data_IF_557122881174
#
_entry.id   IF_557122881174
#
_cell.length_a   1.000
_cell.length_b   1.000
_cell.length_c   1.000
_cell.angle_alpha   90.00
_cell.angle_beta   90.00
_cell.angle_gamma   90.00
#
_symmetry.space_group_name_H-M   'P 1'
#
loop_
_entity.id
_entity.type
_entity.pdbx_description
1 polymer ?
#
# COMPACT_ATOMS: atom_id res chain seq x y z
N UNK A 1 -14.61 5.88 0.03
CA UNK A 1 -12.99 6.29 -0.71
C UNK A 1 -13.02 6.86 -1.58
N UNK A 2 -12.78 8.73 -1.29
CA UNK A 2 -13.07 10.06 -2.14
C UNK A 2 -11.59 9.86 -3.52
N UNK A 3 -12.27 9.41 -4.51
CA UNK A 3 -11.09 8.87 -5.39
C UNK A 3 -9.73 8.63 -5.18
N UNK A 4 -9.66 7.03 -4.79
CA UNK A 4 -8.81 6.10 -5.69
C UNK A 4 -8.20 6.39 -6.65
N UNK A 5 -7.66 5.22 -6.85
CA UNK A 5 -7.82 4.64 -8.33
C UNK A 5 -9.06 3.80 -8.82
N UNK A 6 -9.84 3.83 -9.71
CA UNK A 6 -11.22 3.45 -10.18
C UNK A 6 -10.72 2.01 -10.11
N UNK A 7 -9.88 1.48 -10.11
CA UNK A 7 -9.55 -0.09 -9.56
C UNK A 7 -9.34 -0.45 -8.16
N UNK A 8 -9.52 0.25 -7.33
CA UNK A 8 -9.45 0.20 -6.16
C UNK A 8 -10.95 0.06 -5.73
N UNK A 9 -11.47 -0.94 -6.01
CA UNK A 9 -12.90 -1.58 -5.31
C UNK A 9 -13.57 -1.21 -4.34
N UNK A 10 -12.77 -1.63 -2.95
CA UNK A 10 -13.28 -1.18 -1.65
C UNK A 10 -12.28 -0.70 -0.51
N UNK A 11 -12.06 -0.11 0.17
CA UNK A 11 -11.67 -0.36 1.36
C UNK A 11 -12.58 -0.55 2.81
N UNK A 12 -13.09 -1.92 3.39
CA UNK A 12 -13.44 -1.78 4.36
C UNK A 12 -12.74 -1.66 5.84
N UNK A 13 -12.73 -0.68 6.36
CA UNK A 13 -12.06 -0.45 7.72
C UNK A 13 -13.06 -0.58 8.51
N UNK A 14 -13.39 -1.44 9.37
CA UNK A 14 -13.93 -1.40 10.61
C UNK A 14 -13.52 -1.36 12.18
N UNK A 15 -13.55 -0.44 12.89
CA UNK A 15 -12.59 -0.60 14.20
C UNK A 15 -12.37 -2.13 14.36
N UNK A 16 -11.06 -2.14 15.34
CA UNK A 16 -10.69 -3.15 15.88
C UNK A 16 -10.89 -4.82 15.01
N UNK A 17 -11.15 -4.32 13.68
CA UNK A 17 -11.04 -5.37 12.21
C UNK A 17 -9.50 -5.38 11.69
N UNK A 18 -9.20 -6.29 10.79
CA UNK A 18 -8.52 -6.08 10.09
C UNK A 18 -8.79 -5.08 8.42
N UNK A 19 -8.43 -4.33 7.96
CA UNK A 19 -9.19 -3.28 6.54
C UNK A 19 -9.20 -4.38 5.81
N UNK A 20 -10.09 -4.92 5.23
CA UNK A 20 -10.47 -5.40 3.73
C UNK A 20 -10.02 -4.93 2.57
N UNK A 21 -8.88 -4.85 1.39
CA UNK A 21 -8.85 -4.32 0.77
C UNK A 21 -9.38 -5.12 -0.36
N UNK A 22 -9.69 -4.45 -1.44
CA UNK A 22 -10.12 -4.98 -2.49
C UNK A 22 -9.99 -4.44 -3.81
N UNK A 23 -9.38 -4.76 -4.78
CA UNK A 23 -9.00 -3.90 -6.19
C UNK A 23 -8.52 -4.42 -7.26
N UNK A 24 -8.63 -4.38 -8.34
CA UNK A 24 -8.37 -4.78 -9.30
C UNK A 24 -7.16 -4.59 -9.82
N UNK A 25 -6.42 -5.90 -10.92
CA UNK A 25 -5.02 -5.30 -11.44
C UNK A 25 -5.23 -5.84 -12.49
N UNK A 26 -5.87 -5.24 -13.60
CA UNK A 26 -6.40 -5.38 -14.93
C UNK A 26 -7.25 -6.31 -14.79
N UNK A 27 -7.25 -7.67 -14.61
CA UNK A 27 -8.15 -8.25 -15.44
C UNK A 27 -8.32 -9.20 -13.98
N UNK A 28 -7.26 -9.33 -13.29
CA UNK A 28 -7.29 -9.92 -11.66
C UNK A 28 -8.39 -8.98 -10.74
N UNK A 29 -9.44 -9.70 -10.33
CA UNK A 29 -9.46 -9.21 -8.67
C UNK A 29 -8.77 -9.86 -7.65
N UNK A 30 -8.01 -8.60 -6.93
CA UNK A 30 -7.65 -9.39 -5.57
C UNK A 30 -8.53 -8.84 -4.58
N UNK A 31 -8.08 -9.76 -3.26
CA UNK A 31 -8.95 -9.73 -2.29
C UNK A 31 -7.95 -10.08 -1.05
N UNK A 32 -7.22 -8.79 -0.17
CA UNK A 32 -6.76 -8.99 1.36
C UNK A 32 -6.96 -8.38 2.21
N UNK A 33 -6.42 -8.88 3.25
CA UNK A 33 -6.70 -8.32 4.85
C UNK A 33 -5.55 -7.57 4.92
N UNK A 34 -5.02 -6.35 5.77
CA UNK A 34 -4.37 -5.58 6.08
C UNK A 34 -4.48 -5.29 7.14
N UNK A 35 -3.52 -5.65 8.26
CA UNK A 35 -3.41 -5.74 10.11
C UNK A 35 -3.23 -4.24 10.12
N UNK A 36 -3.42 -3.66 11.40
CA UNK A 36 -3.21 -2.17 11.98
C UNK A 36 -1.87 -2.04 11.84
N UNK A 37 -1.46 -0.30 11.32
CA UNK A 37 -0.13 -0.17 10.88
C UNK A 37 0.42 -0.24 12.35
N UNK A 38 1.94 -0.76 12.01
CA UNK A 38 3.04 -1.26 13.27
C UNK A 38 2.66 -2.08 14.10
N UNK A 39 1.89 -3.35 13.73
CA UNK A 39 1.67 -4.29 13.48
C UNK A 39 2.67 -5.43 13.03
N UNK A 40 3.41 -4.88 12.45
CA UNK A 40 4.58 -5.62 11.44
C UNK A 40 5.98 -5.69 12.76
N UNK A 41 5.56 -6.42 13.97
CA UNK A 41 7.15 -6.80 14.28
C UNK A 41 7.02 -8.02 14.01
N UNK A 42 8.27 -8.56 13.71
CA UNK A 42 8.25 -10.16 13.54
C UNK A 42 7.83 -10.77 12.67
N UNK A 43 8.26 -10.83 11.17
CA UNK A 43 8.71 -12.00 9.87
C UNK A 43 9.83 -11.47 9.84
N UNK A 44 10.82 -11.59 9.77
CA UNK A 44 12.73 -11.54 8.81
C UNK A 44 11.65 -11.70 7.51
N UNK A 45 11.90 -11.00 6.85
CA UNK A 45 11.86 -11.08 5.44
C UNK A 45 12.92 -9.77 5.67
N UNK A 46 14.05 -10.51 5.05
CA UNK A 46 14.92 -9.30 4.13
C UNK A 46 15.00 -8.77 3.69
N UNK A 47 13.91 -7.25 3.54
CA UNK A 47 14.18 -6.01 2.80
C UNK A 47 15.67 -5.47 2.86
N UNK A 48 15.65 -4.92 1.96
CA UNK A 48 16.94 -3.95 1.53
C UNK A 48 17.31 -3.08 2.57
N UNK A 49 18.55 -2.87 3.37
CA UNK A 49 18.86 -2.16 4.70
C UNK A 49 18.00 -0.95 4.79
N UNK A 50 17.18 -0.41 5.17
CA UNK A 50 16.74 0.76 5.50
C UNK A 50 17.99 1.93 5.51
N UNK A 51 18.08 2.54 4.25
CA UNK A 51 19.30 3.59 4.70
C UNK A 51 19.22 4.37 6.20
N UNK A 52 20.45 4.32 6.96
CA UNK A 52 19.74 5.06 8.11
C UNK A 52 19.68 6.66 8.02
N UNK A 53 19.36 6.98 6.89
CA UNK A 53 18.62 8.51 6.96
C UNK A 53 17.19 8.36 5.76
N UNK A 54 16.32 7.57 6.21
CA UNK A 54 14.96 7.25 5.47
C UNK A 54 14.10 7.19 7.12
N UNK A 55 12.70 7.76 7.07
CA UNK A 55 11.79 8.11 7.92
C UNK A 55 11.26 6.13 8.14
N UNK A 56 11.01 5.82 9.55
CA UNK A 56 10.62 4.58 10.07
C UNK A 56 9.02 4.60 8.83
N UNK A 57 9.30 4.17 7.67
CA UNK A 57 7.69 3.31 7.24
C UNK A 57 6.46 3.29 8.25
N UNK A 58 5.78 3.40 7.76
CA UNK A 58 4.60 2.75 8.38
C UNK A 58 4.97 0.74 7.51
N UNK A 59 4.12 -0.29 8.23
CA UNK A 59 4.37 -1.07 7.49
C UNK A 59 2.78 -1.59 7.90
N UNK A 60 2.02 -3.20 7.09
CA UNK A 60 1.44 -4.16 8.06
C UNK A 60 1.44 -5.32 6.48
N UNK A 61 0.97 -6.26 7.14
CA UNK A 61 1.43 -7.19 6.47
C UNK A 61 -0.53 -7.25 5.46
N UNK A 62 -0.30 -8.27 4.16
CA UNK A 62 -1.10 -8.86 3.49
C UNK A 62 -1.52 -9.94 3.89
N UNK A 63 -2.77 -10.39 4.48
CA UNK A 63 -3.30 -11.72 4.83
C UNK A 63 -4.32 -11.97 3.93
N UNK A 64 -4.16 -13.60 3.58
CA UNK A 64 -5.47 -14.18 3.06
C UNK A 64 -6.89 -14.73 3.84
N UNK A 65 -7.99 -14.73 4.26
CA UNK A 65 -9.26 -14.78 5.10
C UNK A 65 -8.57 -16.29 6.22
N UNK A 66 -7.87 -17.03 6.05
CA UNK A 66 -7.33 -17.86 6.75
C UNK A 66 -6.40 -17.63 7.90
N UNK A 67 -5.79 -16.08 6.98
CA UNK A 67 -4.71 -15.43 8.39
C UNK A 67 -2.67 -15.93 7.42
N UNK A 68 -3.11 -16.72 6.38
CA UNK A 68 -1.63 -16.74 5.58
C UNK A 68 -1.45 -15.49 5.24
N UNK A 69 -0.03 -15.33 5.53
CA UNK A 69 0.60 -13.68 5.19
C UNK A 69 1.39 -14.31 3.63
N UNK A 70 0.52 -13.32 2.26
CA UNK A 70 1.00 -13.34 1.18
C UNK A 70 1.75 -12.28 0.71
N UNK A 71 2.00 -11.55 1.63
CA UNK A 71 2.65 -9.96 0.86
C UNK A 71 3.00 -8.87 2.19
N UNK A 72 3.53 -7.92 2.18
CA UNK A 72 3.36 -6.14 3.02
C UNK A 72 3.32 -5.43 2.04
N UNK A 73 2.42 -4.29 2.75
CA UNK A 73 2.80 -2.73 2.42
C UNK A 73 3.16 -2.29 3.02
N UNK A 74 4.21 -0.91 2.94
CA UNK A 74 4.86 -0.19 3.42
C UNK A 74 4.90 1.32 2.97
N UNK A 75 4.50 2.37 3.74
CA UNK A 75 4.52 3.68 3.04
C UNK A 75 5.42 4.49 4.41
N UNK A 76 6.50 5.57 3.73
CA UNK A 76 7.60 6.43 4.04
C UNK A 76 6.98 7.87 3.27
N UNK A 77 6.81 8.41 4.22
CA UNK A 77 6.75 10.29 3.97
C UNK A 77 7.80 10.47 4.49
N UNK A 78 8.60 11.81 3.56
CA UNK A 78 9.72 12.83 3.83
C UNK A 78 9.06 13.98 3.42
N UNK A 79 9.30 14.84 4.49
CA UNK A 79 9.16 16.36 4.58
C UNK A 79 9.92 16.50 3.31
N UNK A 80 9.98 17.74 2.43
CA UNK A 80 10.73 18.35 1.67
C UNK A 80 10.05 20.02 1.28
N UNK A 81 11.19 20.99 1.10
CA UNK A 81 10.81 22.36 1.36
C UNK A 81 9.46 22.92 0.92
N UNK A 82 9.16 22.37 -0.52
CA UNK A 82 7.49 22.47 -1.15
C UNK A 82 6.66 21.44 -0.84
N UNK A 83 6.63 20.48 -0.24
CA UNK A 83 6.13 19.70 0.10
C UNK A 83 6.34 18.42 0.72
N UNK A 84 6.27 17.08 0.01
CA UNK A 84 6.78 15.80 0.57
C UNK A 84 6.97 15.02 -0.56
N UNK A 85 8.27 13.91 -0.05
CA UNK A 85 7.94 12.96 -1.06
C UNK A 85 7.28 11.62 -0.39
N UNK A 86 6.26 11.22 -0.97
CA UNK A 86 6.07 9.54 -0.77
C UNK A 86 6.67 8.40 -1.67
N UNK A 87 6.90 7.28 -0.58
CA UNK A 87 7.24 6.09 -0.92
C UNK A 87 6.55 5.22 -0.73
N UNK A 88 6.36 4.25 -1.32
CA UNK A 88 5.05 2.80 -1.48
C UNK A 88 5.69 1.67 -1.91
N UNK A 89 5.70 1.22 -1.00
CA UNK A 89 5.91 -0.30 -1.27
C UNK A 89 5.27 -1.34 -1.39
N UNK A 90 4.85 -2.50 -1.79
CA UNK A 90 4.43 -3.64 -1.79
C UNK A 90 5.37 -5.07 -2.10
N UNK A 91 4.90 -5.38 -1.35
CA UNK A 91 6.32 -6.98 -1.20
C UNK A 91 5.34 -8.09 -1.47
N UNK A 92 5.65 -9.04 -2.61
CA UNK A 92 4.70 -10.04 -3.33
C UNK A 92 5.41 -11.55 -3.35
N UNK A 93 4.88 -12.64 -3.14
CA UNK A 93 5.35 -13.78 -3.48
C UNK A 93 5.78 -13.67 -5.04
N UNK A 94 7.27 -14.44 -4.57
CA UNK A 94 8.03 -14.34 -5.79
C UNK A 94 7.78 -15.19 -7.05
N UNK A 95 6.42 -16.11 -7.01
CA UNK A 95 5.18 -17.01 -7.48
C UNK A 95 4.51 -16.29 -8.23
N UNK A 96 3.92 -14.40 -7.91
CA UNK A 96 3.81 -13.88 -8.80
C UNK A 96 4.30 -12.92 -10.14
N UNK A 97 3.50 -13.68 -11.10
CA UNK A 97 3.64 -13.08 -12.40
C UNK A 97 4.35 -12.05 -12.41
N UNK A 98 4.90 -11.71 -13.06
CA UNK A 98 5.76 -10.19 -13.55
C UNK A 98 4.62 -8.45 -13.81
N UNK A 99 3.41 -9.49 -14.75
CA UNK A 99 2.49 -8.49 -15.43
C UNK A 99 2.20 -7.86 -13.62
N UNK A 100 1.77 -8.38 -12.89
CA UNK A 100 1.17 -8.06 -11.26
C UNK A 100 1.94 -7.01 -10.95
N UNK A 101 3.35 -6.99 -10.85
CA UNK A 101 3.71 -5.99 -10.13
C UNK A 101 3.80 -4.67 -11.20
N UNK A 102 3.98 -4.93 -12.37
CA UNK A 102 3.44 -3.92 -13.10
C UNK A 102 2.55 -2.83 -12.90
N UNK A 103 1.19 -3.76 -13.18
CA UNK A 103 0.31 -3.51 -12.20
C UNK A 103 -0.06 -2.67 -11.13
N UNK A 104 0.58 -3.37 -10.01
CA UNK A 104 0.42 -2.51 -8.68
C UNK A 104 1.54 -1.06 -8.53
N UNK A 105 2.36 -1.26 -9.93
CA UNK A 105 3.25 0.18 -9.53
C UNK A 105 2.37 0.94 -10.57
N UNK A 106 1.40 0.84 -11.46
CA UNK A 106 0.73 2.12 -12.25
C UNK A 106 -0.23 2.39 -11.04
N UNK A 107 -1.24 1.30 -10.54
CA UNK A 107 -2.06 1.44 -9.75
C UNK A 107 -1.50 2.57 -8.35
N UNK A 108 -0.29 2.00 -7.76
CA UNK A 108 0.06 3.48 -6.88
C UNK A 108 0.08 4.65 -7.45
N UNK A 109 0.52 4.42 -8.40
CA UNK A 109 0.55 6.05 -9.41
C UNK A 109 -0.13 7.04 -9.58
N UNK A 110 -1.16 6.18 -10.30
CA UNK A 110 -2.32 6.83 -10.59
C UNK A 110 -3.32 6.99 -9.12
N UNK A 111 -3.37 6.69 -8.35
CA UNK A 111 -3.81 6.50 -6.88
C UNK A 111 -3.32 7.52 -6.28
N UNK A 112 -2.02 7.50 -6.03
CA UNK A 112 -1.45 8.43 -5.12
C UNK A 112 -1.23 10.23 -5.74
N UNK A 113 -1.01 10.04 -6.86
CA UNK A 113 -1.33 11.34 -7.79
C UNK A 113 -2.87 11.98 -8.01
N UNK A 114 -3.83 11.63 -7.67
CA UNK A 114 -5.10 11.87 -7.38
C UNK A 114 -5.31 12.39 -6.36
N UNK A 115 -5.11 11.75 -5.39
CA UNK A 115 -4.57 11.73 -3.88
C UNK A 115 -4.46 13.33 -3.69
N UNK A 116 -2.82 13.59 -4.34
CA UNK A 116 -2.16 14.66 -4.23
C UNK A 116 -2.78 15.84 -4.54
N UNK A 117 -2.97 15.62 -5.92
CA UNK A 117 -3.77 16.68 -6.94
C UNK A 117 -4.94 17.29 -6.14
N UNK A 118 -6.11 16.21 -5.51
CA UNK A 118 -7.18 16.81 -5.08
C UNK A 118 -7.05 17.50 -3.47
N UNK A 119 -6.23 16.92 -2.82
CA UNK A 119 -5.72 17.21 -1.41
C UNK A 119 -5.04 19.22 -1.96
N UNK A 120 -4.37 18.93 -2.76
CA UNK A 120 -3.57 20.49 -3.14
C UNK A 120 -5.23 21.34 -3.69
N UNK A 121 -6.31 21.07 -4.65
CA UNK A 121 -6.79 22.10 -4.46
C UNK A 121 -7.88 22.34 -3.28
N UNK A 122 -8.02 21.35 -2.81
CA UNK A 122 -8.96 21.48 -1.51
C UNK A 122 -8.43 23.06 -0.19
N UNK A 123 -6.66 23.02 -0.43
CA UNK A 123 -6.28 24.13 -0.32
C UNK A 123 -6.16 25.98 -0.85
N UNK A 124 -6.99 25.50 -2.08
CA UNK A 124 -7.38 26.90 -2.85
C UNK A 124 -8.60 27.15 -2.65
#
# INVERSE_FOLDING_TARGET
MLAGNPEHYSIHAEPGQNVNIVETLDRYVCSFFMRPWDDSVIVDQELPAATPQKPAGRRSHMLLPDGTVVGSIANAFDEEEDGFTARLSVTLPVTCAPEVIDQHLEHFAVEFRTWILRAARELS
#
